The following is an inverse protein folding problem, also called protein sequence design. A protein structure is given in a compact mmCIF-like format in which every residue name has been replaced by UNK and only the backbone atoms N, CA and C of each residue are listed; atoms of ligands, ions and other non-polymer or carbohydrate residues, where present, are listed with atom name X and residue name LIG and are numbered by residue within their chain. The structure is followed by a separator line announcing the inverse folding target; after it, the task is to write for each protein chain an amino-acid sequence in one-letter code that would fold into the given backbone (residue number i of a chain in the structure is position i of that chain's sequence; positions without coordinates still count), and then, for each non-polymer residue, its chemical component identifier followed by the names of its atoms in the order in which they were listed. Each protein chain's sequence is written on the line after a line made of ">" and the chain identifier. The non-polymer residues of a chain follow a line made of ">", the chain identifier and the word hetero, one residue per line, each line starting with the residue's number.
data_IF_217162573791
#
_entry.id   IF_217162573791
#
_cell.length_a   1.000
_cell.length_b   1.000
_cell.length_c   1.000
_cell.angle_alpha   90.00
_cell.angle_beta   90.00
_cell.angle_gamma   90.00
#
_symmetry.space_group_name_H-M   'P 1'
#
loop_
_entity.id
_entity.type
_entity.pdbx_description
1 polymer ?
#
# COMPACT_ATOMS: atom_id res chain seq x y z
N UNK A 1 19.75 -19.56 1.43
CA UNK A 1 19.92 -20.09 2.48
C UNK A 1 20.18 -19.88 3.63
N UNK A 2 20.05 -20.10 4.55
CA UNK A 2 21.45 -19.42 5.90
C UNK A 2 22.29 -20.46 6.06
N UNK A 3 23.58 -19.08 5.88
CA UNK A 3 24.89 -19.85 5.91
C UNK A 3 25.13 -19.53 7.42
N UNK A 4 24.61 -19.18 8.21
CA UNK A 4 25.15 -19.15 10.01
C UNK A 4 25.44 -20.50 9.69
N UNK A 5 26.49 -20.66 10.59
CA UNK A 5 27.24 -22.19 11.18
C UNK A 5 28.04 -22.78 9.94
N UNK A 6 28.24 -22.30 8.93
CA UNK A 6 28.79 -22.83 7.72
C UNK A 6 30.40 -22.36 8.05
N UNK A 7 31.13 -22.90 7.38
CA UNK A 7 32.72 -22.93 7.43
C UNK A 7 32.91 -23.01 5.52
N UNK A 8 33.41 -22.28 5.49
CA UNK A 8 33.85 -21.67 4.08
C UNK A 8 34.67 -20.33 3.85
N UNK A 9 35.66 -20.53 2.44
CA UNK A 9 36.42 -19.24 2.12
C UNK A 9 36.17 -18.16 1.02
N UNK A 10 34.65 -18.50 0.61
CA UNK A 10 34.00 -17.44 -0.18
C UNK A 10 32.74 -17.13 0.59
N UNK A 11 32.29 -16.37 0.40
CA UNK A 11 30.14 -16.27 0.67
C UNK A 11 29.73 -15.10 -0.66
N UNK A 12 28.83 -15.91 -1.25
CA UNK A 12 28.16 -14.41 -2.17
C UNK A 12 26.72 -14.53 -1.96
N UNK A 13 26.07 -13.64 -2.41
CA UNK A 13 24.77 -13.64 -2.07
C UNK A 13 24.22 -12.22 -3.29
N UNK A 14 22.84 -12.79 -3.34
CA UNK A 14 22.30 -11.62 -4.67
C UNK A 14 20.97 -10.83 -3.47
N UNK A 15 21.55 -9.37 -3.64
CA UNK A 15 20.67 -8.78 -2.43
C UNK A 15 19.70 -7.53 -3.58
N UNK A 16 18.64 -7.50 -3.03
CA UNK A 16 17.88 -6.14 -3.73
C UNK A 16 18.21 -5.12 -2.92
N UNK A 17 18.95 -3.78 -3.17
CA UNK A 17 18.75 -2.68 -2.82
C UNK A 17 17.52 -1.51 -2.89
N UNK A 18 17.16 -1.38 -2.14
CA UNK A 18 15.69 -0.63 -2.32
C UNK A 18 16.68 1.15 -2.13
N UNK A 19 16.23 1.53 -2.36
CA UNK A 19 16.80 3.59 -2.16
C UNK A 19 15.72 4.56 -2.41
N UNK A 20 15.99 5.66 -1.18
CA UNK A 20 14.86 6.70 -1.50
C UNK A 20 15.53 7.65 -1.69
N UNK A 21 14.38 9.06 -1.69
CA UNK A 21 15.13 10.27 -1.87
C UNK A 21 15.58 10.95 -0.40
N UNK A 22 16.69 11.43 -0.07
CA UNK A 22 17.33 11.69 0.88
C UNK A 22 16.42 12.77 1.96
N UNK A 23 15.91 13.64 1.02
CA UNK A 23 15.04 15.17 1.41
C UNK A 23 13.87 14.23 1.69
N UNK A 24 12.74 13.25 1.32
CA UNK A 24 11.86 12.46 1.16
C UNK A 24 12.13 12.01 2.89
N UNK A 25 13.49 11.08 3.27
CA UNK A 25 13.28 10.45 4.59
C UNK A 25 13.78 11.88 5.92
N UNK A 26 14.34 13.00 5.34
CA UNK A 26 14.51 14.10 6.43
C UNK A 26 13.62 14.88 6.49
N UNK A 27 12.25 14.55 5.71
CA UNK A 27 11.15 15.66 5.73
C UNK A 27 10.22 14.62 6.94
N UNK A 28 10.31 13.15 6.55
CA UNK A 28 9.98 12.55 7.52
C UNK A 28 10.12 12.69 9.29
N UNK A 29 11.22 12.52 9.36
CA UNK A 29 12.17 12.34 10.68
C UNK A 29 11.38 13.68 11.54
N UNK A 30 11.69 14.96 10.31
CA UNK A 30 11.71 16.10 10.82
C UNK A 30 10.25 16.39 11.65
N UNK A 31 8.90 15.43 10.67
CA UNK A 31 7.91 16.06 11.09
C UNK A 31 7.51 15.39 12.46
N UNK A 32 8.32 14.28 13.08
CA UNK A 32 7.64 13.21 13.79
C UNK A 32 9.06 13.91 15.17
N UNK A 33 9.70 14.71 14.94
CA UNK A 33 10.85 15.08 15.78
C UNK A 33 9.74 16.63 16.57
N UNK A 34 9.25 16.86 15.86
CA UNK A 34 8.17 18.31 15.80
C UNK A 34 7.32 17.76 17.50
N UNK A 35 6.80 16.37 17.19
CA UNK A 35 6.11 15.94 18.18
C UNK A 35 6.65 14.84 19.72
N UNK A 36 7.80 15.45 19.70
CA UNK A 36 8.83 14.20 20.30
C UNK A 36 9.33 12.73 20.38
N UNK A 37 8.92 12.49 18.99
CA UNK A 37 8.79 11.18 18.62
C UNK A 37 10.43 10.50 17.63
N UNK A 38 11.02 9.95 18.01
CA UNK A 38 12.46 9.50 17.09
C UNK A 38 11.90 8.26 16.36
N UNK A 39 12.33 8.02 15.02
CA UNK A 39 12.10 7.09 14.31
C UNK A 39 13.76 6.37 14.44
N UNK A 40 13.03 5.15 14.45
CA UNK A 40 14.26 4.01 15.23
C UNK A 40 14.47 3.22 13.80
N UNK A 41 13.51 2.58 12.69
CA UNK A 41 13.60 1.94 12.02
C UNK A 41 12.56 2.96 10.49
N UNK A 42 13.23 2.94 9.62
CA UNK A 42 12.51 2.99 8.39
C UNK A 42 12.73 1.75 7.85
N UNK A 43 11.18 0.96 7.02
CA UNK A 43 10.81 0.12 6.23
C UNK A 43 10.22 0.08 5.22
N UNK A 44 10.47 -0.40 4.15
CA UNK A 44 9.66 -0.70 3.00
C UNK A 44 8.35 -1.11 3.36
N UNK A 45 7.49 -0.10 2.52
CA UNK A 45 6.11 -1.12 2.70
C UNK A 45 5.78 -1.82 2.33
N UNK A 46 5.82 -2.46 1.07
CA UNK A 46 5.25 -3.64 0.62
C UNK A 46 6.35 -4.92 1.15
N UNK A 47 7.13 -4.81 1.70
CA UNK A 47 7.71 -6.31 2.54
C UNK A 47 7.11 -6.08 3.58
N UNK A 48 6.84 -4.93 4.70
CA UNK A 48 6.00 -5.10 6.06
C UNK A 48 4.24 -5.76 5.73
N UNK A 49 3.80 -5.02 4.17
CA UNK A 49 2.74 -5.83 3.91
C UNK A 49 2.62 -7.48 4.03
N UNK A 50 3.60 -7.37 3.23
CA UNK A 50 3.92 -8.66 3.14
C UNK A 50 3.92 -10.16 4.15
N UNK A 51 4.53 -8.90 5.24
CA UNK A 51 4.79 -10.35 6.40
C UNK A 51 2.81 -10.17 7.15
N UNK A 52 1.98 -9.17 6.88
CA UNK A 52 0.62 -8.96 7.47
C UNK A 52 -0.05 -10.00 6.65
N UNK A 53 -0.25 -9.88 5.79
CA UNK A 53 -1.20 -10.15 4.99
C UNK A 53 -1.29 -11.66 3.88
N UNK A 54 0.56 -12.02 3.42
CA UNK A 54 0.92 -13.13 2.92
C UNK A 54 1.51 -14.15 3.91
N UNK A 55 0.91 -15.61 3.51
CA UNK A 55 1.74 -17.03 4.06
C UNK A 55 2.61 -17.05 2.85
N UNK A 56 3.59 -17.58 3.94
CA UNK A 56 5.11 -18.05 3.58
C UNK A 56 4.98 -19.05 2.41
N UNK A 57 3.91 -19.98 2.28
CA UNK A 57 3.34 -20.50 0.56
C UNK A 57 3.16 -19.90 -0.28
N UNK A 58 2.33 -18.54 -0.26
CA UNK A 58 1.80 -17.95 -1.06
C UNK A 58 3.52 -17.22 -2.18
N UNK A 59 4.40 -16.52 -0.94
CA UNK A 59 5.89 -15.71 -1.09
C UNK A 59 6.31 -16.96 -2.12
N UNK A 60 6.56 -18.40 -1.37
CA UNK A 60 7.16 -18.74 -2.39
C UNK A 60 6.72 -19.71 -3.58
N UNK A 61 5.56 -19.94 -3.97
CA UNK A 61 4.33 -20.19 -4.83
C UNK A 61 4.63 -19.29 -5.80
N UNK A 62 4.37 -17.89 -5.78
CA UNK A 62 4.68 -17.37 -6.34
C UNK A 62 3.35 -15.97 -6.19
N UNK A 63 3.21 -14.77 -5.63
CA UNK A 63 2.17 -14.15 -5.62
C UNK A 63 2.24 -12.54 -5.75
N UNK A 64 1.11 -11.92 -6.50
CA UNK A 64 1.27 -10.59 -6.88
C UNK A 64 0.51 -9.84 -5.83
N UNK A 65 1.13 -9.09 -4.79
CA UNK A 65 0.50 -7.94 -3.68
C UNK A 65 -0.37 -6.50 -4.39
N UNK A 66 -1.18 -6.26 -4.07
CA UNK A 66 -1.32 -4.66 -4.49
C UNK A 66 -2.52 -4.18 -3.70
N UNK A 67 -1.38 -3.18 -3.02
CA UNK A 67 -1.89 -2.20 -2.48
C UNK A 67 -2.47 -1.07 -2.51
N UNK A 68 -3.70 -0.66 -2.13
CA UNK A 68 -4.64 0.30 -2.88
C UNK A 68 -4.85 1.40 -1.95
N UNK A 69 -3.64 2.45 -1.97
CA UNK A 69 -3.93 3.58 -1.10
C UNK A 69 -4.66 5.15 -1.71
N UNK A 70 -4.31 5.46 -1.10
CA UNK A 70 -4.89 7.04 -1.49
C UNK A 70 -4.62 7.61 -2.40
N UNK A 71 -3.63 8.24 -2.76
CA UNK A 71 -2.73 8.52 -3.95
C UNK A 71 -2.25 7.52 -5.01
N UNK A 72 -1.49 6.69 -4.02
CA UNK A 72 -1.23 5.65 -5.33
C UNK A 72 -1.14 4.08 -5.10
N UNK A 73 -1.50 3.78 -5.95
CA UNK A 73 -1.65 1.51 -5.96
C UNK A 73 -0.07 1.61 -5.72
N UNK A 74 0.20 0.79 -5.30
CA UNK A 74 1.71 -0.35 -5.23
C UNK A 74 1.26 -2.05 -5.52
N UNK A 75 2.07 -2.00 -6.28
CA UNK A 75 2.07 -3.96 -6.80
C UNK A 75 3.43 -4.48 -6.75
N UNK A 76 3.41 -5.52 -6.07
CA UNK A 76 4.66 -5.84 -5.80
C UNK A 76 4.45 -7.31 -5.96
N UNK A 77 5.66 -8.24 -6.55
CA UNK A 77 5.72 -9.67 -6.86
C UNK A 77 6.69 -10.39 -6.21
N UNK A 78 6.67 -11.27 -5.33
CA UNK A 78 7.21 -12.26 -4.25
C UNK A 78 7.24 -13.69 -4.93
N UNK A 79 8.21 -14.37 -5.30
CA UNK A 79 8.32 -15.73 -6.04
C UNK A 79 9.68 -15.84 -5.19
N UNK A 80 9.66 -17.71 -4.56
CA UNK A 80 10.96 -18.25 -4.44
C UNK A 80 10.97 -17.79 -2.88
N UNK A 81 9.79 -17.32 -2.05
CA UNK A 81 10.14 -16.32 -0.19
C UNK A 81 10.62 -14.43 -0.55
N UNK A 82 10.96 -14.67 -1.92
CA UNK A 82 11.82 -13.06 -2.10
C UNK A 82 11.08 -12.11 -2.69
N UNK A 83 10.98 -11.02 -2.44
CA UNK A 83 10.69 -9.56 -3.71
C UNK A 83 11.49 -9.60 -4.58
N UNK A 84 10.61 -9.48 -5.68
CA UNK A 84 11.59 -10.06 -7.37
C UNK A 84 11.34 -8.52 -7.83
N UNK A 85 9.72 -8.13 -7.70
CA UNK A 85 9.99 -6.81 -8.51
C UNK A 85 8.59 -5.65 -7.78
N UNK A 86 8.46 -4.89 -7.90
CA UNK A 86 7.73 -3.48 -6.85
C UNK A 86 7.87 -2.24 -8.16
N UNK A 87 6.30 -1.76 -8.13
CA UNK A 87 6.05 -0.85 -9.12
C UNK A 87 4.94 0.01 -8.55
N UNK A 88 4.72 1.35 -8.66
CA UNK A 88 3.93 2.29 -8.29
C UNK A 88 3.05 3.09 -9.41
N UNK A 89 1.70 2.93 -9.45
CA UNK A 89 0.89 3.25 -10.32
C UNK A 89 0.70 4.75 -9.61
N UNK A 90 0.60 6.12 -10.01
CA UNK A 90 -0.06 7.41 -9.58
C UNK A 90 -1.44 7.03 -9.55
N UNK A 91 -2.15 6.44 -8.71
CA UNK A 91 -3.57 6.43 -8.56
C UNK A 91 -4.17 5.77 -7.52
N UNK A 92 -4.92 6.22 -6.43
CA UNK A 92 -5.58 6.10 -5.62
C UNK A 92 -7.25 5.94 -5.15
N UNK A 93 -7.14 5.62 -4.16
CA UNK A 93 -8.91 5.86 -3.93
C UNK A 93 -9.23 7.39 -3.90
N UNK A 94 -8.34 8.51 -3.80
CA UNK A 94 -8.98 9.89 -4.08
C UNK A 94 -9.44 10.39 -5.20
N UNK A 95 -8.80 8.93 -6.27
CA UNK A 95 -10.03 9.46 -7.62
C UNK A 95 -11.02 9.01 -7.76
N UNK A 96 -11.50 7.76 -7.02
CA UNK A 96 -12.71 7.40 -6.83
C UNK A 96 -13.56 8.74 -5.94
N UNK A 97 -12.92 9.31 -5.12
CA UNK A 97 -13.48 10.41 -4.10
C UNK A 97 -14.13 11.08 -4.80
N UNK A 98 -12.87 12.12 -5.57
CA UNK A 98 -12.89 12.81 -6.59
C UNK A 98 -14.36 13.22 -7.63
N UNK A 99 -14.10 11.86 -8.02
CA UNK A 99 -15.25 11.63 -9.44
C UNK A 99 -16.92 11.53 -8.82
N UNK A 100 -16.94 10.66 -7.62
CA UNK A 100 -17.85 10.97 -6.71
C UNK A 100 -18.59 12.44 -6.38
N UNK A 101 -17.32 13.62 -5.80
CA UNK A 101 -18.06 14.23 -5.64
C UNK A 101 -18.32 15.29 -7.00
N UNK A 102 -17.94 15.05 -7.98
CA UNK A 102 -17.90 15.70 -9.51
C UNK A 102 -19.28 15.35 -9.62
N UNK A 103 -19.59 14.03 -9.64
CA UNK A 103 -21.25 13.68 -10.26
C UNK A 103 -22.12 13.58 -9.24
N UNK A 104 -21.75 13.81 -7.92
CA UNK A 104 -22.42 13.81 -6.81
C UNK A 104 -23.02 15.29 -6.34
N UNK A 105 -22.42 16.54 -6.87
CA UNK A 105 -22.11 17.64 -6.59
C UNK A 105 -22.08 18.06 -5.25
N UNK A 106 -21.38 17.07 -4.60
CA UNK A 106 -21.25 17.33 -2.93
C UNK A 106 -19.61 17.45 -2.57
N UNK A 107 -19.47 17.77 -1.37
CA UNK A 107 -17.95 18.10 -0.68
C UNK A 107 -17.08 17.08 -0.99
N UNK A 108 -15.79 17.10 -0.78
CA UNK A 108 -15.25 15.75 -1.07
C UNK A 108 -14.95 14.92 0.34
N UNK A 109 -15.54 15.37 1.52
CA UNK A 109 -15.77 14.80 2.63
C UNK A 109 -16.91 13.57 2.69
N UNK A 110 -18.27 14.48 2.10
CA UNK A 110 -19.26 13.93 1.91
C UNK A 110 -19.18 12.77 1.22
N UNK A 111 -18.47 13.03 -0.21
CA UNK A 111 -18.22 11.78 -1.51
C UNK A 111 -17.58 10.69 -0.68
N UNK A 112 -16.27 11.01 0.41
CA UNK A 112 -15.41 10.02 0.89
C UNK A 112 -16.31 9.47 1.80
N UNK A 113 -17.32 9.90 2.35
CA UNK A 113 -18.12 9.28 3.37
C UNK A 113 -18.88 8.15 2.63
N UNK A 114 -19.87 8.41 1.20
CA UNK A 114 -20.63 7.92 0.66
C UNK A 114 -19.69 7.17 0.05
N UNK A 115 -18.44 6.88 -0.29
CA UNK A 115 -17.93 5.50 -0.73
C UNK A 115 -17.26 4.82 0.50
N UNK A 116 -17.05 5.80 1.79
CA UNK A 116 -16.66 4.29 2.67
C UNK A 116 -18.10 3.86 3.43
N UNK A 117 -18.82 4.60 2.92
CA UNK A 117 -20.12 3.83 4.10
C UNK A 117 -20.99 3.15 2.58
N UNK A 118 -21.06 3.04 1.71
CA UNK A 118 -21.71 2.78 0.67
C UNK A 118 -21.59 1.59 -0.25
N UNK A 119 -19.79 2.68 -0.99
CA UNK A 119 -19.29 2.05 -1.75
C UNK A 119 -19.29 0.50 -2.11
N UNK A 120 -19.76 0.35 -3.11
CA UNK A 120 -19.46 -0.97 -3.86
C UNK A 120 -18.84 -1.60 -5.21
N UNK A 121 -17.32 -2.25 -4.98
CA UNK A 121 -16.66 -2.21 -5.99
C UNK A 121 -17.24 -3.19 -7.65
N UNK A 122 -18.69 -3.62 -7.53
CA UNK A 122 -19.06 -4.46 -8.30
C UNK A 122 -20.76 -4.67 -8.25
N UNK A 123 -21.25 -3.89 -8.98
CA UNK A 123 -22.61 -4.10 -9.45
C UNK A 123 -23.40 -5.39 -8.89
N UNK A 124 -22.80 -6.56 -9.14
CA UNK A 124 -23.46 -7.90 -8.60
C UNK A 124 -23.48 -8.27 -7.23
N UNK A 125 -22.79 -7.13 -6.27
CA UNK A 125 -22.64 -7.08 -5.10
C UNK A 125 -23.65 -6.57 -4.19
N UNK A 126 -24.23 -5.90 -5.49
CA UNK A 126 -25.88 -4.78 -4.59
C UNK A 126 -26.51 -5.76 -4.41
N UNK A 127 -26.71 -5.45 -3.23
CA UNK A 127 -28.34 -6.17 -2.24
C UNK A 127 -29.49 -4.83 -3.08
N UNK A 128 -30.72 -5.56 -2.99
CA UNK A 128 -31.80 -4.90 -3.17
C UNK A 128 -31.82 -3.17 -3.11
N UNK A 129 -32.48 -2.43 -4.10
CA UNK A 129 -32.72 -0.86 -4.31
C UNK A 129 -32.13 -0.21 -2.79
N UNK A 130 -31.17 0.18 -2.85
CA UNK A 130 -30.18 1.00 -1.89
C UNK A 130 -30.61 2.01 -2.19
N UNK A 131 -30.95 3.37 -1.48
CA UNK A 131 -30.91 4.61 -2.00
C UNK A 131 -30.35 5.26 -0.61
N UNK A 132 -29.59 6.50 -1.05
CA UNK A 132 -28.15 7.07 -0.37
C UNK A 132 -28.88 8.42 -0.20
N UNK A 133 -28.63 8.89 0.68
CA UNK A 133 -29.36 10.44 0.72
C UNK A 133 -27.84 11.16 0.72
N UNK A 134 -27.43 11.82 -0.29
CA UNK A 134 -26.87 13.36 -0.54
C UNK A 134 -26.74 14.08 0.12
N UNK A 135 -25.93 14.79 1.13
CA UNK A 135 -26.20 16.09 1.67
C UNK A 135 -25.37 17.01 0.24
N UNK A 136 -26.29 17.93 -0.13
CA UNK A 136 -26.03 19.20 -0.74
C UNK A 136 -25.33 20.27 -0.75
N UNK A 137 -24.25 20.67 -1.08
CA UNK A 137 -23.23 22.22 -0.64
C UNK A 137 -24.41 23.42 -0.92
#
# INVERSE_FOLDING_TARGET
>A
KDPVGMVGNRLETEVSIITAASAAIQNMQRSTARINLQVDYLVYNPLLLSESVLLPAEKEMGVVLIDFGAGITEITLFEGGSMLHSSVLPVGDEYITRDLAIVLKTSIEEADRIKQQYGVASPELLGQDSMVAIKNV
#
